data_IF_279655271587
#
_entry.id   IF_279655271587
#
_cell.length_a   1.000
_cell.length_b   1.000
_cell.length_c   1.000
_cell.angle_alpha   90.00
_cell.angle_beta   90.00
_cell.angle_gamma   90.00
#
_symmetry.space_group_name_H-M   'P 1'
#
loop_
_entity.id
_entity.type
_entity.pdbx_description
1 polymer ?
#
# COMPACT_ATOMS: atom_id res chain seq x y z
N UNK A 1 9.60 5.35 -47.12
CA UNK A 1 9.19 4.23 -46.22
C UNK A 1 8.22 4.71 -45.22
N UNK A 2 7.22 4.27 -45.22
CA UNK A 2 6.29 4.50 -43.82
C UNK A 2 6.40 3.72 -42.76
N UNK A 3 7.06 4.05 -41.26
CA UNK A 3 7.35 3.05 -40.23
C UNK A 3 5.65 3.38 -39.96
N UNK A 4 5.07 2.00 -39.96
CA UNK A 4 3.86 1.52 -39.58
C UNK A 4 4.31 1.56 -37.82
N UNK A 5 4.13 2.31 -36.89
CA UNK A 5 3.70 2.13 -35.46
C UNK A 5 2.80 1.14 -35.51
N UNK A 6 3.39 -0.34 -35.40
CA UNK A 6 2.74 -0.96 -34.32
C UNK A 6 2.46 -0.16 -32.71
N UNK A 7 1.16 0.13 -32.32
CA UNK A 7 0.72 0.52 -31.80
C UNK A 7 0.26 -0.83 -31.02
N UNK A 8 0.77 -1.12 -30.37
CA UNK A 8 0.89 -2.74 -29.10
C UNK A 8 -1.16 -2.24 -28.95
N UNK A 9 -1.66 -3.45 -29.04
CA UNK A 9 -2.87 -3.66 -28.38
C UNK A 9 -2.82 -3.45 -26.84
N UNK A 10 -2.16 -2.85 -26.13
CA UNK A 10 -2.03 -3.41 -24.37
C UNK A 10 -3.39 -2.26 -24.03
N UNK A 11 -3.34 -1.00 -25.29
CA UNK A 11 -4.93 -0.07 -24.23
C UNK A 11 -6.05 -0.31 -24.14
N UNK A 12 -6.28 -1.71 -24.45
CA UNK A 12 -7.68 -2.41 -24.08
C UNK A 12 -7.95 -3.17 -23.05
N UNK A 13 -6.68 -4.21 -22.57
CA UNK A 13 -7.00 -4.89 -21.07
C UNK A 13 -6.90 -4.32 -20.22
N UNK A 14 -6.31 -3.33 -19.69
CA UNK A 14 -6.88 -2.88 -18.51
C UNK A 14 -7.87 -1.98 -18.02
N UNK A 15 -8.87 -2.07 -18.76
CA UNK A 15 -10.37 -1.22 -18.83
C UNK A 15 -11.45 -2.46 -18.75
N UNK A 16 -10.82 -3.59 -18.67
CA UNK A 16 -11.93 -4.36 -18.89
C UNK A 16 -11.35 -5.86 -17.73
N UNK A 17 -10.65 -5.23 -16.88
CA UNK A 17 -10.07 -6.32 -15.92
C UNK A 17 -10.80 -5.46 -14.20
N UNK A 18 -10.51 -4.56 -14.10
CA UNK A 18 -10.45 -3.33 -12.69
C UNK A 18 -12.14 -2.84 -13.08
N UNK A 19 -12.60 -3.13 -11.56
CA UNK A 19 -13.52 -2.23 -11.51
C UNK A 19 -13.56 -1.02 -11.24
N UNK A 20 -14.62 0.36 -11.25
CA UNK A 20 -14.07 1.12 -10.61
C UNK A 20 -14.37 1.31 -8.97
N UNK A 21 -14.12 0.66 -8.52
CA UNK A 21 -14.06 0.34 -6.90
C UNK A 21 -12.20 0.13 -6.85
N UNK A 22 -11.64 -0.94 -7.54
CA UNK A 22 -10.26 -1.08 -7.91
C UNK A 22 -9.14 0.07 -8.23
N UNK A 23 -10.32 0.71 -9.17
CA UNK A 23 -9.36 1.62 -9.55
C UNK A 23 -9.53 3.39 -8.84
N UNK A 24 -10.32 3.43 -8.17
CA UNK A 24 -9.93 4.42 -7.08
C UNK A 24 -9.47 3.90 -5.80
N UNK A 25 -9.53 2.54 -5.55
CA UNK A 25 -8.79 2.42 -4.73
C UNK A 25 -6.82 2.40 -4.90
N UNK A 26 -6.95 2.08 -5.73
CA UNK A 26 -5.16 2.51 -6.72
C UNK A 26 -4.94 4.16 -6.48
N UNK A 27 -5.68 4.71 -6.90
CA UNK A 27 -5.86 5.97 -6.85
C UNK A 27 -5.68 6.48 -5.49
N UNK A 28 -6.32 6.15 -4.50
CA UNK A 28 -6.25 6.92 -3.13
C UNK A 28 -4.85 6.23 -2.82
N UNK A 29 -4.49 4.79 -2.46
CA UNK A 29 -2.93 4.58 -2.62
C UNK A 29 -2.04 5.07 -2.96
N UNK A 30 -1.77 5.59 -4.56
CA UNK A 30 -0.91 6.14 -4.99
C UNK A 30 -0.81 7.96 -4.11
N UNK A 31 -1.94 8.72 -4.01
CA UNK A 31 -2.24 9.80 -3.38
C UNK A 31 -1.51 9.68 -1.70
N UNK A 32 -2.01 8.72 -1.13
CA UNK A 32 -1.29 8.44 0.49
C UNK A 32 -0.39 8.17 0.80
N UNK A 33 0.57 6.91 -0.51
CA UNK A 33 1.73 6.95 -0.49
C UNK A 33 3.06 8.21 -0.53
N UNK A 34 2.41 8.93 -1.72
CA UNK A 34 3.01 10.24 -1.81
C UNK A 34 2.64 11.26 -1.03
N UNK A 35 1.50 11.37 -0.45
CA UNK A 35 0.90 12.44 1.20
C UNK A 35 2.55 11.68 2.08
N UNK A 36 2.68 10.76 2.04
CA UNK A 36 3.29 10.10 3.62
C UNK A 36 4.91 10.38 2.87
N UNK A 37 5.39 9.81 2.13
CA UNK A 37 6.30 9.68 1.54
C UNK A 37 7.00 11.27 1.32
N UNK A 38 6.46 11.49 0.02
CA UNK A 38 6.99 12.87 -0.26
C UNK A 38 6.98 14.20 0.18
N UNK A 39 5.48 14.38 0.90
CA UNK A 39 4.69 15.71 1.10
C UNK A 39 4.48 15.58 2.83
N UNK A 40 5.29 14.77 3.62
CA UNK A 40 5.67 14.55 5.16
C UNK A 40 4.90 15.62 5.84
N UNK A 41 5.51 16.44 5.69
CA UNK A 41 4.88 18.51 6.48
C UNK A 41 3.83 17.90 5.94
N UNK A 42 3.18 18.39 4.87
CA UNK A 42 1.95 18.53 4.46
C UNK A 42 0.67 17.60 4.85
N UNK A 43 1.46 16.29 5.02
CA UNK A 43 0.32 15.34 5.76
C UNK A 43 0.18 15.26 7.17
N UNK A 44 1.27 15.72 7.85
CA UNK A 44 1.51 15.86 9.59
C UNK A 44 0.90 17.00 9.90
N UNK A 45 1.01 18.32 8.92
CA UNK A 45 0.57 19.38 9.26
C UNK A 45 -1.42 19.60 9.24
N UNK A 46 -2.06 20.42 9.99
CA UNK A 46 -3.38 20.71 9.77
C UNK A 46 -3.50 21.91 8.75
N UNK A 47 -3.83 21.53 7.44
CA UNK A 47 -3.96 22.99 6.72
C UNK A 47 -5.32 23.54 6.67
N UNK A 48 -5.69 25.11 6.30
CA UNK A 48 -7.08 24.94 6.09
C UNK A 48 -7.67 24.16 5.05
N UNK A 49 -8.93 24.22 5.17
CA UNK A 49 -9.72 23.54 4.25
C UNK A 49 -9.58 23.31 2.59
N UNK A 50 -9.56 25.02 2.19
CA UNK A 50 -9.17 25.01 0.99
C UNK A 50 -7.71 24.99 0.60
N UNK A 51 -6.88 24.87 1.18
CA UNK A 51 -5.57 24.27 1.25
C UNK A 51 -5.44 22.85 0.93
N UNK A 52 -6.34 22.12 1.69
CA UNK A 52 -6.42 20.84 1.89
C UNK A 52 -6.60 20.41 0.33
N UNK A 53 -8.02 20.97 0.19
CA UNK A 53 -8.46 20.60 -1.48
C UNK A 53 -7.78 20.93 -2.76
N UNK A 54 -7.38 21.68 -2.13
CA UNK A 54 -5.82 22.22 -3.26
C UNK A 54 -4.56 21.20 -3.61
N UNK A 55 -4.34 20.77 -2.91
CA UNK A 55 -3.18 19.97 -1.98
C UNK A 55 -3.83 17.86 -2.73
N UNK A 56 -5.25 17.60 -2.14
CA UNK A 56 -5.64 16.74 -2.72
C UNK A 56 -5.68 16.77 -3.90
N UNK A 57 -6.24 17.53 -4.97
CA UNK A 57 -7.19 17.83 -6.17
C UNK A 57 -5.32 18.11 -7.25
N UNK A 58 -4.33 18.22 -6.54
CA UNK A 58 -3.00 18.09 -7.63
C UNK A 58 -2.85 16.50 -7.31
N UNK A 59 -2.74 15.97 -6.20
CA UNK A 59 -2.50 14.62 -6.28
C UNK A 59 -3.20 13.39 -6.45
N UNK A 60 -4.56 13.51 -6.28
CA UNK A 60 -5.50 13.25 -7.09
C UNK A 60 -5.27 13.26 -9.27
N UNK A 61 -4.95 14.35 -9.94
CA UNK A 61 -4.73 14.56 -10.77
C UNK A 61 -3.49 14.19 -11.15
N UNK A 62 -2.49 13.92 -10.29
CA UNK A 62 -1.12 13.03 -10.92
C UNK A 62 -1.56 11.82 -10.20
N UNK A 63 -2.29 10.72 -9.38
CA UNK A 63 -2.40 9.20 -9.39
C UNK A 63 -3.39 8.98 -11.14
N UNK A 64 -4.48 10.43 -11.31
CA UNK A 64 -5.16 9.81 -12.37
C UNK A 64 -4.27 9.76 -13.99
N UNK A 65 -3.20 10.79 -13.99
CA UNK A 65 -2.04 10.75 -15.17
C UNK A 65 -1.67 9.43 -15.49
N UNK A 66 -1.45 8.37 -14.66
CA UNK A 66 -1.25 7.12 -14.60
C UNK A 66 -2.22 6.30 -15.34
N UNK A 67 -3.08 6.14 -15.90
CA UNK A 67 -4.05 5.83 -16.24
C UNK A 67 -4.30 6.15 -18.06
N UNK A 68 -3.99 5.47 -18.98
CA UNK A 68 -4.27 5.66 -20.21
C UNK A 68 -5.77 6.34 -20.70
N UNK A 69 -5.56 7.74 -21.60
CA UNK A 69 -6.50 8.41 -21.98
C UNK A 69 -7.03 7.90 -23.46
N UNK A 70 -8.73 7.52 -23.15
CA UNK A 70 -9.62 8.21 -22.29
C UNK A 70 -9.61 7.04 -20.88
N UNK A 71 -10.18 7.80 -20.01
CA UNK A 71 -10.10 7.00 -18.57
C UNK A 71 -11.63 7.29 -18.56
N UNK A 72 -12.67 7.00 -18.84
CA UNK A 72 -14.30 7.17 -18.52
C UNK A 72 -14.38 6.84 -16.97
N UNK A 73 -15.04 7.84 -16.43
CA UNK A 73 -15.37 8.65 -15.24
C UNK A 73 -14.20 9.38 -14.75
N UNK A 74 -13.41 9.93 -15.33
CA UNK A 74 -12.42 10.29 -14.72
C UNK A 74 -13.12 11.21 -13.56
N UNK A 75 -13.86 12.42 -13.88
CA UNK A 75 -14.37 13.43 -13.52
C UNK A 75 -15.22 12.54 -11.88
N UNK A 76 -15.56 11.35 -12.03
CA UNK A 76 -16.41 10.39 -10.98
C UNK A 76 -15.09 10.10 -9.66
N UNK A 77 -14.22 9.62 -10.77
CA UNK A 77 -12.62 9.34 -9.47
C UNK A 77 -12.41 10.50 -8.75
N UNK A 78 -12.27 11.57 -9.29
CA UNK A 78 -11.82 12.50 -8.71
C UNK A 78 -12.72 13.45 -7.76
N UNK A 79 -14.21 13.74 -8.07
CA UNK A 79 -14.68 13.83 -7.08
C UNK A 79 -15.04 13.04 -5.95
N UNK A 80 -15.39 12.14 -6.17
CA UNK A 80 -14.84 10.72 -4.73
C UNK A 80 -13.26 10.26 -4.16
N UNK A 81 -12.76 10.92 -4.71
CA UNK A 81 -11.51 10.65 -4.38
C UNK A 81 -11.29 11.99 -3.36
N UNK A 82 -11.90 12.93 -3.70
CA UNK A 82 -11.55 14.30 -3.09
C UNK A 82 -12.67 14.02 -2.05
N UNK A 83 -13.91 13.61 -1.76
CA UNK A 83 -14.66 13.22 -0.30
C UNK A 83 -14.49 12.16 0.00
N UNK A 84 -13.40 11.57 -0.42
CA UNK A 84 -12.83 10.08 0.45
C UNK A 84 -11.96 10.85 1.32
N UNK A 85 -10.90 11.54 0.67
CA UNK A 85 -9.48 12.39 1.38
C UNK A 85 -10.48 13.26 2.53
N UNK A 86 -11.16 14.41 1.85
CA UNK A 86 -11.37 15.06 3.09
C UNK A 86 -12.43 14.62 4.83
N UNK A 87 -13.23 13.17 4.43
CA UNK A 87 -13.26 12.83 5.59
C UNK A 87 -12.14 11.98 5.99
N UNK A 88 -11.49 11.38 5.47
CA UNK A 88 -10.17 10.68 5.93
C UNK A 88 -9.46 11.39 7.15
N UNK A 89 -9.17 13.01 6.13
CA UNK A 89 -8.44 13.92 7.46
C UNK A 89 -9.31 14.67 8.00
N UNK A 90 -10.35 14.78 7.81
CA UNK A 90 -11.73 14.94 9.14
C UNK A 90 -11.81 14.57 9.97
N UNK A 91 -11.39 13.16 10.16
CA UNK A 91 -11.78 11.96 10.68
C UNK A 91 -10.96 11.77 11.78
N UNK A 92 -11.13 11.83 13.44
CA UNK A 92 -10.02 11.84 14.54
C UNK A 92 -8.95 10.83 14.63
N UNK A 93 -9.54 9.43 13.70
CA UNK A 93 -8.23 8.68 13.62
C UNK A 93 -7.05 8.99 12.84
N UNK A 94 -7.30 9.92 12.29
CA UNK A 94 -5.83 9.92 11.47
C UNK A 94 -4.62 10.71 12.25
N UNK A 95 -5.15 10.63 13.46
CA UNK A 95 -4.12 11.29 14.33
C UNK A 95 -3.32 10.08 14.55
N UNK A 96 -3.47 8.61 14.81
CA UNK A 96 -3.61 7.32 14.92
C UNK A 96 -2.33 7.09 13.81
N UNK A 97 -2.74 7.31 12.92
CA UNK A 97 -1.55 7.16 11.39
C UNK A 97 -0.58 8.05 11.09
N UNK A 98 -1.07 9.94 11.82
CA UNK A 98 -0.02 10.40 12.11
C UNK A 98 1.00 9.99 12.82
N UNK A 99 0.61 9.22 14.06
CA UNK A 99 1.22 9.18 15.81
C UNK A 99 1.92 7.69 14.90
N UNK A 100 1.89 6.77 14.24
CA UNK A 100 2.41 5.54 13.51
C UNK A 100 3.57 5.78 12.86
N UNK A 101 3.61 7.03 11.85
CA UNK A 101 4.46 7.31 10.74
C UNK A 101 5.48 8.48 11.76
N UNK A 102 5.03 9.12 12.60
CA UNK A 102 5.88 10.08 13.25
C UNK A 102 7.59 9.20 13.71
N UNK A 103 8.47 9.96 13.56
CA UNK A 103 9.66 9.73 13.87
C UNK A 103 9.83 8.11 13.40
N UNK A 104 9.31 7.39 12.27
CA UNK A 104 9.55 5.97 11.54
C UNK A 104 10.56 6.41 10.62
N UNK A 105 10.97 5.23 10.22
CA UNK A 105 12.09 5.34 9.19
C UNK A 105 10.73 4.61 8.56
N UNK A 106 11.41 5.48 7.24
CA UNK A 106 10.07 4.53 5.83
C UNK A 106 10.87 4.38 4.91
N UNK A 107 10.54 3.00 4.60
CA UNK A 107 10.98 2.01 3.49
C UNK A 107 10.37 1.77 2.27
N UNK A 108 11.19 2.82 1.54
CA UNK A 108 10.71 3.44 0.23
C UNK A 108 11.02 2.00 -0.67
N UNK A 109 10.01 1.75 -2.15
CA UNK A 109 10.05 0.50 -2.57
C UNK A 109 10.32 -0.50 -2.05
N UNK A 110 9.67 -0.66 -0.69
CA UNK A 110 9.45 -2.26 -0.52
C UNK A 110 10.05 -3.79 -1.02
N UNK A 111 11.17 -4.25 -1.03
CA UNK A 111 11.16 -5.41 -1.82
C UNK A 111 10.09 -5.99 -1.64
N UNK A 112 9.33 -6.88 -2.52
CA UNK A 112 8.40 -7.75 -2.39
C UNK A 112 9.27 -8.88 -2.83
N UNK A 113 8.38 -9.89 -2.27
CA UNK A 113 9.06 -11.45 -1.64
C UNK A 113 8.36 -12.80 -3.26
N UNK A 114 8.74 -13.62 -3.23
CA UNK A 114 8.57 -14.10 -4.12
C UNK A 114 7.56 -16.00 -3.24
N UNK A 115 6.83 -16.15 -3.47
CA UNK A 115 6.53 -17.53 -2.69
C UNK A 115 6.34 -18.65 -3.74
N UNK A 116 6.99 -19.51 -2.81
CA UNK A 116 6.45 -21.04 -3.68
C UNK A 116 5.08 -21.89 -3.59
N UNK A 117 4.19 -21.50 -4.50
CA UNK A 117 2.84 -22.34 -3.43
C UNK A 117 3.42 -23.73 -3.99
N UNK A 118 3.01 -24.70 -2.88
CA UNK A 118 3.25 -25.83 -2.81
C UNK A 118 3.10 -26.95 -3.98
N UNK A 119 4.01 -27.70 -5.02
CA UNK A 119 3.89 -28.50 -5.90
C UNK A 119 2.29 -29.42 -5.69
N UNK A 120 1.13 -29.44 -6.51
CA UNK A 120 0.24 -29.97 -6.48
C UNK A 120 -1.39 -29.26 -6.75
N UNK A 121 -0.74 -28.21 -7.20
CA UNK A 121 -1.87 -27.10 -7.51
C UNK A 121 -1.22 -26.37 -8.71
N UNK A 122 -2.03 -26.38 -9.88
CA UNK A 122 -1.67 -25.62 -11.06
C UNK A 122 -1.81 -24.03 -10.83
N UNK A 123 -0.40 -23.49 -10.93
CA UNK A 123 -0.11 -21.56 -10.94
C UNK A 123 -0.61 -20.95 -9.42
N UNK A 124 1.06 -20.97 -9.29
CA UNK A 124 1.79 -20.70 -9.88
C UNK A 124 3.02 -19.63 -8.91
N UNK A 125 4.09 -18.78 -8.91
CA UNK A 125 4.79 -17.84 -7.90
C UNK A 125 4.09 -16.60 -7.32
N UNK A 126 3.62 -16.42 -6.70
CA UNK A 126 2.64 -15.19 -6.17
C UNK A 126 4.07 -14.12 -5.54
N UNK A 127 3.77 -12.95 -6.23
CA UNK A 127 5.03 -12.35 -5.36
C UNK A 127 3.66 -11.31 -4.41
N UNK A 128 4.25 -11.12 -3.41
CA UNK A 128 3.46 -10.41 -2.05
C UNK A 128 4.45 -9.37 -1.72
N UNK A 129 4.12 -8.00 -1.58
CA UNK A 129 4.71 -6.87 -1.53
C UNK A 129 3.53 -5.82 -0.19
N UNK A 130 4.12 -5.99 0.92
CA UNK A 130 3.63 -4.65 1.21
C UNK A 130 3.80 -3.16 0.73
N UNK A 131 2.19 -2.34 1.06
CA UNK A 131 2.26 -0.75 0.57
C UNK A 131 3.45 -0.33 1.43
N UNK A 132 3.28 0.02 2.48
CA UNK A 132 4.26 1.15 3.41
C UNK A 132 4.92 -0.07 4.46
N UNK A 133 6.13 -0.32 4.85
CA UNK A 133 6.73 -0.63 5.92
C UNK A 133 7.99 0.72 6.59
N UNK A 134 7.55 0.35 7.70
CA UNK A 134 8.37 1.55 8.96
C UNK A 134 9.06 0.75 9.91
N UNK A 135 10.56 1.50 9.94
CA UNK A 135 10.82 0.37 11.53
C UNK A 135 10.70 1.98 12.82
N UNK A 136 10.66 1.41 13.86
CA UNK A 136 10.02 2.34 14.63
C UNK A 136 11.12 1.64 16.21
N UNK A 137 12.37 1.81 16.36
CA UNK A 137 13.00 0.86 17.46
C UNK A 137 13.01 -0.68 16.66
N UNK A 138 12.24 -0.95 17.89
CA UNK A 138 12.32 -2.51 17.67
C UNK A 138 10.96 -3.14 17.25
N UNK A 139 10.40 -2.48 16.57
CA UNK A 139 8.93 -2.10 15.70
C UNK A 139 9.11 -2.26 14.19
N UNK A 140 9.03 -3.51 13.74
CA UNK A 140 8.57 -3.37 12.04
C UNK A 140 6.64 -3.00 11.72
N UNK A 141 6.77 -1.95 11.41
CA UNK A 141 4.70 -1.58 11.12
C UNK A 141 5.16 -1.49 9.60
N UNK A 142 3.78 -2.56 9.45
CA UNK A 142 3.27 -2.69 7.68
C UNK A 142 2.29 -2.02 7.89
N UNK A 143 1.79 -0.90 7.28
CA UNK A 143 0.73 -0.51 6.37
C UNK A 143 -0.04 -0.67 5.32
N UNK A 144 -1.22 -1.57 5.54
CA UNK A 144 -1.38 -1.31 4.25
C UNK A 144 -2.95 -0.52 3.71
N UNK A 145 -2.99 -0.10 2.82
CA UNK A 145 -3.98 1.04 2.12
C UNK A 145 -5.14 -0.17 1.48
N UNK A 146 -6.47 -0.16 1.55
CA UNK A 146 -7.52 -0.64 2.06
C UNK A 146 -8.38 0.33 0.98
N UNK A 147 -9.46 0.51 0.42
CA UNK A 147 -11.03 1.16 -0.21
C UNK A 147 -11.91 0.75 0.86
N UNK A 148 -12.19 -0.38 0.71
CA UNK A 148 -13.47 -1.17 1.96
C UNK A 148 -13.06 -2.36 2.30
N UNK A 149 -12.74 -3.51 2.23
CA UNK A 149 -12.70 -4.68 2.67
C UNK A 149 -11.23 -5.04 3.32
N UNK A 150 -11.33 -5.89 4.35
CA UNK A 150 -10.08 -6.01 4.83
C UNK A 150 -9.27 -7.44 4.31
N UNK A 151 -7.92 -7.40 3.93
CA UNK A 151 -7.02 -8.29 3.12
C UNK A 151 -7.46 -9.72 3.71
N UNK A 152 -7.31 -11.04 3.20
CA UNK A 152 -7.40 -12.27 3.62
C UNK A 152 -6.34 -12.13 4.78
N UNK A 153 -7.19 -12.97 6.05
CA UNK A 153 -5.83 -13.24 6.95
C UNK A 153 -4.84 -13.76 6.54
N UNK A 154 -4.85 -14.53 5.31
CA UNK A 154 -3.56 -15.31 4.49
C UNK A 154 -2.42 -14.49 4.09
N UNK A 155 -2.95 -13.02 3.56
CA UNK A 155 -1.78 -12.04 3.07
C UNK A 155 -1.61 -11.80 4.10
N UNK A 156 -2.07 -11.45 5.54
CA UNK A 156 -1.46 -10.74 6.71
C UNK A 156 -0.49 -11.57 7.34
N UNK A 157 -0.73 -12.67 7.57
CA UNK A 157 0.30 -13.95 7.76
C UNK A 157 1.61 -13.84 6.99
N UNK A 158 1.58 -13.99 5.85
CA UNK A 158 2.20 -14.01 4.55
C UNK A 158 3.41 -12.83 5.01
N UNK A 159 2.96 -11.38 4.89
CA UNK A 159 3.83 -10.68 5.33
C UNK A 159 4.95 -10.56 6.83
N UNK A 160 3.87 -11.04 7.94
CA UNK A 160 4.43 -11.83 9.44
C UNK A 160 5.61 -12.70 8.97
N UNK A 161 5.74 -13.38 7.96
CA UNK A 161 6.45 -14.60 7.97
C UNK A 161 7.36 -14.08 7.04
N UNK A 162 7.27 -13.15 5.97
CA UNK A 162 7.96 -12.10 5.18
C UNK A 162 8.99 -11.51 6.09
N UNK A 163 8.58 -10.38 7.02
CA UNK A 163 9.59 -9.79 8.08
C UNK A 163 10.10 -10.39 9.33
N UNK A 164 9.54 -11.88 9.71
CA UNK A 164 10.57 -12.83 10.74
C UNK A 164 11.46 -13.33 10.00
N UNK A 165 11.91 -13.15 8.88
CA UNK A 165 13.30 -13.22 7.96
C UNK A 165 14.40 -12.26 8.02
N UNK A 166 13.72 -11.21 8.37
CA UNK A 166 14.30 -9.87 8.63
C UNK A 166 14.79 -9.12 10.16
N UNK A 167 13.99 -9.69 10.92
CA UNK A 167 14.39 -9.79 12.25
C UNK A 167 13.63 -10.26 12.99
N UNK A 168 14.18 -11.53 13.56
CA UNK A 168 13.61 -12.88 14.17
C UNK A 168 13.71 -11.94 15.66
N UNK A 169 14.17 -10.84 16.26
CA UNK A 169 13.61 -10.14 17.66
C UNK A 169 13.12 -9.00 18.01
N UNK A 170 12.46 -8.68 16.38
CA UNK A 170 11.32 -7.14 16.18
C UNK A 170 10.38 -7.93 16.35
N UNK A 171 9.31 -6.80 16.80
CA UNK A 171 8.16 -7.02 17.19
C UNK A 171 7.29 -6.45 15.88
N UNK A 172 6.12 -7.24 15.12
CA UNK A 172 5.93 -6.92 14.23
C UNK A 172 4.55 -6.75 14.11
N UNK A 173 4.14 -5.40 13.80
CA UNK A 173 2.89 -4.70 13.98
C UNK A 173 2.61 -4.98 12.50
N UNK A 174 0.84 -5.14 12.28
CA UNK A 174 0.16 -4.87 10.82
C UNK A 174 -0.85 -4.07 11.05
N UNK A 175 -1.10 -2.57 10.73
CA UNK A 175 -1.98 -1.96 10.52
C UNK A 175 -2.68 -1.94 9.28
N UNK A 176 -4.52 -2.25 8.72
CA UNK A 176 -5.00 -1.93 7.64
C UNK A 176 -5.45 -0.37 7.88
N UNK A 177 -5.28 0.22 6.97
CA UNK A 177 -5.73 1.57 6.95
C UNK A 177 -6.72 1.80 5.78
N UNK A 178 -8.04 1.37 5.98
CA UNK A 178 -9.33 1.50 5.51
C UNK A 178 -9.88 3.06 5.14
N UNK A 179 -9.99 3.00 4.00
CA UNK A 179 -10.71 4.59 3.49
C UNK A 179 -11.90 4.96 3.67
N UNK A 180 -12.61 4.03 3.44
CA UNK A 180 -14.31 4.30 3.49
C UNK A 180 -14.85 2.98 4.07
N UNK A 181 -15.84 2.92 5.13
CA UNK A 181 -15.62 4.14 5.96
C UNK A 181 -13.77 4.32 6.53
N UNK A 182 -13.65 5.56 7.10
CA UNK A 182 -12.55 5.40 7.15
C UNK A 182 -11.96 4.90 8.82
N UNK A 183 -11.06 4.20 8.97
CA UNK A 183 -10.87 3.21 9.79
C UNK A 183 -9.32 2.63 10.09
N UNK A 184 -8.74 2.25 11.38
CA UNK A 184 -7.31 2.09 11.05
C UNK A 184 -7.19 1.33 12.15
N UNK A 185 -7.26 -0.19 11.71
CA UNK A 185 -7.75 -1.87 12.61
C UNK A 185 -6.02 -1.91 12.39
N UNK A 186 -5.42 -2.57 13.58
CA UNK A 186 -4.51 -3.29 14.23
C UNK A 186 -4.95 -5.03 13.75
N UNK A 187 -3.77 -5.46 13.02
CA UNK A 187 -3.93 -6.93 12.88
C UNK A 187 -3.19 -7.60 14.51
N UNK A 188 -3.73 -8.26 14.82
CA UNK A 188 -2.75 -9.29 15.81
C UNK A 188 -3.00 -10.37 15.75
N UNK A 189 -1.84 -11.25 15.59
CA UNK A 189 -1.47 -12.48 15.00
C UNK A 189 -1.49 -13.40 15.96
N UNK A 190 -2.61 -14.10 16.25
CA UNK A 190 -2.20 -15.12 17.20
C UNK A 190 -0.93 -15.63 17.10
N UNK A 191 -0.95 -15.59 18.77
CA UNK A 191 0.72 -15.72 18.87
C UNK A 191 1.23 -17.23 18.91
N UNK A 192 1.33 -17.91 17.92
CA UNK A 192 2.10 -19.04 17.88
C UNK A 192 4.05 -18.79 17.49
N UNK A 193 4.01 -19.33 18.45
CA UNK A 193 5.81 -18.67 17.85
C UNK A 193 6.38 -19.80 17.19
N UNK A 194 6.14 -19.58 16.27
CA UNK A 194 7.13 -20.17 14.93
C UNK A 194 8.51 -19.81 15.01
N UNK A 195 9.52 -21.03 15.80
CA UNK A 195 10.98 -20.33 15.98
C UNK A 195 11.06 -20.75 14.54
N UNK A 196 11.40 -20.13 13.55
CA UNK A 196 11.65 -20.17 12.47
C UNK A 196 13.52 -20.69 12.10
N UNK A 197 14.08 -21.81 12.26
CA UNK A 197 15.41 -22.10 12.17
C UNK A 197 16.35 -20.76 11.66
N UNK A 198 17.18 -20.11 11.87
CA UNK A 198 17.73 -18.95 11.28
C UNK A 198 18.73 -19.48 10.42
N UNK A 199 18.41 -19.15 9.45
CA UNK A 199 18.68 -19.33 8.00
C UNK A 199 20.13 -18.72 7.68
N UNK A 200 20.71 -18.28 8.81
CA UNK A 200 22.09 -17.46 8.77
C UNK A 200 22.89 -18.52 8.26
N UNK A 201 23.07 -19.77 8.84
CA UNK A 201 23.66 -21.12 8.28
C UNK A 201 24.47 -21.50 6.87
N UNK A 202 23.39 -20.90 6.28
CA UNK A 202 23.32 -21.09 4.59
C UNK A 202 24.40 -19.96 4.52
N UNK A 203 24.76 -19.24 4.95
CA UNK A 203 25.50 -18.47 4.57
C UNK A 203 27.37 -18.33 5.25
N UNK A 204 27.23 -19.33 5.78
CA UNK A 204 28.39 -19.51 6.61
C UNK A 204 29.55 -19.83 5.57
N UNK A 205 28.91 -20.58 4.92
CA UNK A 205 30.28 -21.14 3.51
C UNK A 205 30.79 -20.04 2.96
N UNK A 206 31.38 -18.83 3.24
CA UNK A 206 32.42 -18.13 2.13
C UNK A 206 33.45 -17.58 2.72
N UNK A 207 34.02 -18.79 3.84
CA UNK A 207 35.24 -18.26 4.26
C UNK A 207 36.26 -18.75 3.16
#
# INVERSE_FOLDING_TARGET
MSVKLNQVRFKLRIFNEKTDLEILGEILHNVFESLIIYEKDLFFNFLPEEELVKVFTKYLNKALAFYPEPLPKRKLFLEKGLEILKNVFKNKEIKKLKSLISDAEIFEEVLGFFKNIKAGTSEGICYVKPDLLLKKGNNWIILEFKLHKPSSEEQLEEYKDFLQKFGQNDNIKIYLVIFEPFKIEKYEFSSKSYSYPSQLSLFEDFS
#
